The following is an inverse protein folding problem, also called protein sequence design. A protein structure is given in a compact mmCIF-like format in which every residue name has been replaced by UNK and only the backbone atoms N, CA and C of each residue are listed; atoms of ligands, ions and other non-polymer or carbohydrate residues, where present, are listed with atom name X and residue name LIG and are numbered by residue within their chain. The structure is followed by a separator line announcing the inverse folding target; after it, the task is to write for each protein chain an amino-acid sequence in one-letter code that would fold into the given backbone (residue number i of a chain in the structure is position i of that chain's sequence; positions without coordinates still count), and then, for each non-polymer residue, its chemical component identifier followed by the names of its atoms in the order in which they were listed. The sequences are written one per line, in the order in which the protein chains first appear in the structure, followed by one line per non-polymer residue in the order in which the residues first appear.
data_IF_889495939755
#
_entry.id   IF_889495939755
#
_cell.length_a   1.000
_cell.length_b   1.000
_cell.length_c   1.000
_cell.angle_alpha   90.00
_cell.angle_beta   90.00
_cell.angle_gamma   90.00
#
_symmetry.space_group_name_H-M   'P 1'
#
loop_
_entity.id
_entity.type
_entity.pdbx_description
1 polymer ?
#
# COMPACT_ATOMS: atom_id res chain seq x y z
N UNK A 1 8.03 21.73 -8.15
CA UNK A 1 8.81 20.59 -7.03
C UNK A 1 7.62 20.19 -5.88
N UNK A 2 7.89 19.00 -5.12
CA UNK A 2 6.94 18.78 -3.90
C UNK A 2 8.48 19.12 -3.29
N UNK A 3 7.66 19.64 -1.73
CA UNK A 3 8.43 20.03 -0.51
C UNK A 3 9.05 18.76 -0.57
N UNK A 4 10.45 18.51 0.52
CA UNK A 4 10.44 17.13 1.23
C UNK A 4 10.12 17.92 2.71
N UNK A 5 9.79 16.40 3.82
CA UNK A 5 9.54 17.18 4.89
C UNK A 5 10.23 18.16 5.46
N UNK A 6 11.58 18.19 5.59
CA UNK A 6 12.36 19.67 6.42
C UNK A 6 12.04 20.83 5.47
N UNK A 7 11.84 20.83 4.36
CA UNK A 7 11.82 21.87 3.26
C UNK A 7 10.76 22.51 3.76
N UNK A 8 9.14 21.53 3.93
CA UNK A 8 7.85 22.15 4.31
C UNK A 8 7.55 22.50 5.57
N UNK A 9 9.01 21.85 6.26
CA UNK A 9 8.96 22.35 8.15
C UNK A 9 9.29 23.58 8.26
N UNK A 10 10.71 23.75 7.16
CA UNK A 10 11.01 25.27 7.27
C UNK A 10 10.46 25.97 6.92
N UNK A 11 9.46 26.08 5.62
CA UNK A 11 8.71 26.96 5.35
C UNK A 11 7.81 27.47 6.19
N UNK A 12 7.04 26.54 6.81
CA UNK A 12 6.00 26.51 7.78
C UNK A 12 6.64 27.69 8.98
N UNK A 13 7.92 27.23 8.94
CA UNK A 13 8.11 28.16 10.43
C UNK A 13 8.63 28.96 9.81
N UNK A 14 8.83 29.69 8.80
CA UNK A 14 9.12 30.95 8.26
C UNK A 14 7.73 31.70 7.97
N UNK A 15 7.18 30.82 7.48
CA UNK A 15 5.70 31.87 7.65
C UNK A 15 5.50 32.40 8.97
N UNK A 16 5.50 31.97 10.03
CA UNK A 16 4.63 31.73 11.05
C UNK A 16 6.03 32.64 11.94
N UNK A 17 7.33 32.91 11.29
CA UNK A 17 8.03 33.97 12.04
C UNK A 17 7.75 35.44 11.71
N UNK A 18 7.76 35.07 10.37
CA UNK A 18 7.23 36.51 9.59
C UNK A 18 5.78 36.92 10.24
N UNK A 19 4.80 36.46 10.47
CA UNK A 19 3.84 36.68 10.64
C UNK A 19 3.57 37.37 12.14
N UNK A 20 4.72 36.30 13.01
CA UNK A 20 4.99 37.40 14.55
C UNK A 20 6.12 38.20 14.55
N UNK A 21 7.00 38.83 13.55
CA UNK A 21 7.60 39.78 14.04
C UNK A 21 7.37 40.92 13.15
N UNK A 22 6.76 40.46 12.50
CA UNK A 22 5.81 42.14 11.31
C UNK A 22 4.06 42.53 11.48
N UNK A 23 4.23 41.64 13.00
CA UNK A 23 2.45 41.80 12.99
C UNK A 23 1.63 42.00 12.14
N UNK A 24 2.02 41.31 10.86
CA UNK A 24 1.71 41.26 9.42
C UNK A 24 0.20 39.90 9.81
N UNK A 25 -0.85 40.34 9.42
CA UNK A 25 -1.62 39.15 9.32
C UNK A 25 -0.99 38.00 8.09
N UNK A 26 -1.05 36.52 8.33
CA UNK A 26 -0.88 35.81 7.60
C UNK A 26 -2.17 35.64 6.42
N UNK A 27 -1.85 35.98 5.49
CA UNK A 27 -2.74 35.96 4.01
C UNK A 27 -3.01 33.90 3.69
N UNK A 28 -4.02 33.98 2.73
CA UNK A 28 -4.18 32.82 1.92
C UNK A 28 -2.92 32.48 0.98
N UNK A 29 -2.45 33.97 0.30
CA UNK A 29 -2.01 34.24 -0.85
C UNK A 29 -0.38 34.03 -0.08
N UNK A 30 0.38 34.69 0.94
CA UNK A 30 1.66 33.68 2.02
C UNK A 30 1.81 32.35 1.74
N UNK A 31 0.11 31.79 2.23
CA UNK A 31 0.43 29.75 2.17
C UNK A 31 0.56 29.71 1.54
N UNK A 32 -0.26 29.60 0.12
CA UNK A 32 -0.17 29.31 -1.43
C UNK A 32 1.05 29.49 -1.89
N UNK A 33 1.81 30.52 -1.73
CA UNK A 33 2.90 30.65 -2.38
C UNK A 33 4.14 30.06 -1.96
N UNK A 34 4.14 29.08 -0.42
CA UNK A 34 4.87 28.76 0.06
C UNK A 34 4.41 27.27 0.39
N UNK A 35 3.67 26.88 0.42
CA UNK A 35 3.44 25.00 0.70
C UNK A 35 2.14 24.90 -0.83
N UNK A 36 2.06 25.68 -1.57
CA UNK A 36 0.91 25.52 -2.66
C UNK A 36 -0.29 25.23 -2.32
N UNK A 37 -1.26 25.73 -3.21
CA UNK A 37 -2.88 25.26 -2.69
C UNK A 37 -3.40 24.46 -2.64
N UNK A 38 -3.09 23.13 -3.29
CA UNK A 38 -3.42 22.19 -3.00
C UNK A 38 -3.27 22.07 -1.33
N UNK A 39 -2.41 21.73 -0.79
CA UNK A 39 -2.39 21.96 0.58
C UNK A 39 -2.94 22.94 1.60
N UNK A 40 -3.29 24.34 0.87
CA UNK A 40 -4.07 24.69 1.56
C UNK A 40 -5.68 24.52 1.35
N UNK A 41 -6.11 23.76 0.36
CA UNK A 41 -7.21 23.58 0.00
C UNK A 41 -7.44 21.93 0.78
N UNK A 42 -6.93 21.11 0.75
CA UNK A 42 -6.18 19.83 1.85
C UNK A 42 -6.72 20.40 3.11
N UNK A 43 -6.03 21.20 3.94
CA UNK A 43 -6.19 21.81 5.38
C UNK A 43 -7.76 22.30 5.38
N UNK A 44 -8.14 22.94 4.84
CA UNK A 44 -9.85 23.58 5.34
C UNK A 44 -10.40 22.40 4.74
N UNK A 45 -10.60 21.55 3.85
CA UNK A 45 -11.70 20.47 3.71
C UNK A 45 -11.07 19.41 4.93
N UNK A 46 -9.74 19.15 5.47
CA UNK A 46 -10.23 18.14 6.27
C UNK A 46 -10.15 18.88 7.78
N UNK A 47 -10.64 20.09 7.91
CA UNK A 47 -11.40 20.75 8.95
C UNK A 47 -12.88 20.97 9.19
N UNK A 48 -14.00 20.85 10.22
CA UNK A 48 -14.89 21.12 10.41
C UNK A 48 -15.04 22.72 9.96
N UNK A 49 -15.64 23.00 9.18
CA UNK A 49 -15.85 24.34 8.43
C UNK A 49 -17.61 25.08 9.20
N UNK A 50 -17.98 24.08 9.63
CA UNK A 50 -19.24 24.67 10.45
C UNK A 50 -19.15 25.41 11.18
N UNK A 51 -17.77 25.12 12.24
CA UNK A 51 -17.25 26.43 12.99
C UNK A 51 -16.05 27.01 13.05
N UNK A 52 -15.46 28.02 13.90
CA UNK A 52 -14.39 28.31 14.04
C UNK A 52 -13.24 27.82 13.31
N UNK A 53 -12.24 28.02 12.48
CA UNK A 53 -11.09 27.21 11.91
C UNK A 53 -10.32 27.54 12.78
N UNK A 54 -9.58 26.62 13.49
CA UNK A 54 -8.03 27.43 13.51
C UNK A 54 -6.66 26.98 12.57
N UNK A 55 -5.75 27.56 12.86
CA UNK A 55 -4.49 27.76 11.94
C UNK A 55 -3.40 27.87 12.86
N UNK A 56 -2.23 26.99 13.05
CA UNK A 56 -1.32 26.45 13.65
C UNK A 56 0.05 25.69 12.84
N UNK A 57 0.77 26.32 13.27
CA UNK A 57 1.94 25.02 12.68
C UNK A 57 1.96 24.13 12.50
N UNK A 58 1.36 23.30 13.48
CA UNK A 58 1.29 21.97 13.76
C UNK A 58 0.55 21.34 12.77
N UNK A 59 -1.05 22.51 12.67
CA UNK A 59 -1.84 22.09 11.95
C UNK A 59 -1.60 22.16 10.26
N UNK A 60 -0.71 23.46 9.87
CA UNK A 60 -0.39 22.98 8.44
C UNK A 60 0.52 22.22 8.36
N UNK A 61 1.35 21.76 8.96
CA UNK A 61 2.43 20.33 9.24
C UNK A 61 1.95 19.23 8.57
N UNK A 62 0.74 18.80 9.17
CA UNK A 62 -0.40 17.45 9.59
C UNK A 62 -0.72 18.09 7.88
N UNK A 63 -1.67 19.06 7.72
CA UNK A 63 -1.90 19.16 6.09
C UNK A 63 -0.98 18.91 5.06
N UNK A 64 0.23 19.26 5.26
CA UNK A 64 1.47 18.86 4.94
C UNK A 64 2.06 17.13 4.39
N UNK A 65 1.58 16.98 5.55
CA UNK A 65 2.40 15.63 6.14
C UNK A 65 1.15 14.69 5.13
N UNK A 66 -0.22 15.25 5.51
CA UNK A 66 -1.53 14.11 4.58
C UNK A 66 -1.21 14.53 3.16
N UNK A 67 -1.10 15.73 2.35
CA UNK A 67 -0.83 16.03 0.92
C UNK A 67 -0.06 14.66 0.71
N UNK A 68 1.54 14.76 1.33
CA UNK A 68 2.41 13.62 1.07
C UNK A 68 2.27 12.51 1.08
N UNK A 69 1.77 11.76 1.65
CA UNK A 69 1.38 10.32 1.68
C UNK A 69 0.55 10.28 0.84
N UNK A 70 -0.67 11.04 0.51
CA UNK A 70 -1.17 11.18 -1.02
C UNK A 70 -0.76 10.57 -2.57
N UNK A 71 -0.04 12.02 -2.16
CA UNK A 71 0.92 12.09 -3.35
C UNK A 71 2.06 10.89 -3.80
N UNK A 72 2.71 10.68 -2.62
CA UNK A 72 3.61 9.18 -2.73
C UNK A 72 2.90 8.02 -2.75
N UNK A 73 1.40 8.00 -2.67
CA UNK A 73 0.52 6.83 -3.06
C UNK A 73 0.40 6.74 -4.86
N UNK A 74 -0.42 7.88 -4.89
CA UNK A 74 -0.18 7.71 -6.51
C UNK A 74 1.04 7.88 -7.41
N UNK A 75 1.89 8.43 -6.83
CA UNK A 75 3.36 8.57 -7.30
C UNK A 75 4.02 6.92 -7.61
N UNK A 76 3.80 6.13 -6.22
CA UNK A 76 3.57 4.65 -6.46
C UNK A 76 2.84 4.07 -7.59
N UNK A 77 1.80 4.40 -7.64
CA UNK A 77 0.93 3.76 -8.34
C UNK A 77 1.36 3.99 -9.97
N UNK A 78 1.24 4.89 -10.58
CA UNK A 78 1.82 5.84 -11.38
C UNK A 78 3.38 4.75 -11.86
N UNK A 79 4.38 4.95 -10.98
CA UNK A 79 5.35 4.25 -11.68
C UNK A 79 5.38 3.19 -11.89
N UNK A 80 4.94 2.41 -11.26
CA UNK A 80 4.05 0.94 -11.49
C UNK A 80 3.66 0.49 -12.54
N UNK A 81 3.22 1.48 -13.27
CA UNK A 81 2.14 1.64 -14.64
C UNK A 81 3.28 1.88 -15.52
N UNK A 82 4.30 1.86 -15.37
CA UNK A 82 5.29 2.12 -17.18
C UNK A 82 5.50 0.88 -17.65
N UNK A 83 5.07 0.90 -18.99
CA UNK A 83 4.74 -0.28 -20.13
C UNK A 83 3.48 -1.06 -20.38
N UNK A 84 2.60 -0.53 -19.18
CA UNK A 84 1.16 -0.89 -19.32
C UNK A 84 0.15 -0.54 -20.33
N UNK A 85 -0.45 -0.70 -21.02
CA UNK A 85 -1.18 -0.73 -22.07
C UNK A 85 -2.81 -1.23 -21.30
N UNK A 86 -3.42 -0.26 -21.00
CA UNK A 86 -5.10 -0.73 -20.37
C UNK A 86 -5.90 -1.58 -21.31
N UNK A 87 -5.45 -1.16 -23.01
CA UNK A 87 -6.11 -1.83 -24.30
C UNK A 87 -5.76 -3.75 -23.92
N UNK A 88 -4.61 -3.21 -24.03
CA UNK A 88 -3.93 -4.94 -24.28
C UNK A 88 -3.59 -5.83 -23.18
N UNK A 89 -2.92 -4.89 -21.72
CA UNK A 89 -2.19 -5.71 -20.74
C UNK A 89 -3.32 -5.92 -19.67
N UNK A 90 -4.79 -5.29 -19.75
CA UNK A 90 -5.39 -5.58 -18.61
C UNK A 90 -5.82 -7.29 -18.58
N UNK A 91 -5.71 -7.49 -17.14
CA UNK A 91 -6.47 -8.67 -16.82
C UNK A 91 -7.86 -8.96 -16.97
N UNK A 92 -8.73 -9.82 -16.70
CA UNK A 92 -9.59 -10.18 -16.35
C UNK A 92 -9.75 -10.13 -14.73
N UNK A 93 -11.13 -9.86 -14.46
CA UNK A 93 -10.95 -10.02 -12.69
C UNK A 93 -10.67 -11.29 -12.33
N UNK A 94 -11.34 -12.63 -13.11
CA UNK A 94 -11.48 -13.69 -12.42
C UNK A 94 -10.24 -14.68 -13.10
N UNK A 95 -9.45 -13.60 -13.89
CA UNK A 95 -7.90 -14.14 -13.49
C UNK A 95 -6.78 -13.37 -13.05
N UNK A 96 -7.25 -12.69 -12.24
CA UNK A 96 -6.52 -11.76 -11.23
C UNK A 96 -5.59 -12.51 -9.68
N UNK A 97 -4.61 -12.24 -9.36
CA UNK A 97 -4.41 -12.61 -8.69
C UNK A 97 -5.33 -12.44 -6.92
N UNK A 98 -6.01 -12.87 -6.44
CA UNK A 98 -6.73 -12.64 -5.54
C UNK A 98 -6.37 -11.26 -4.31
N UNK A 99 -5.52 -11.22 -3.93
CA UNK A 99 -5.21 -10.04 -3.40
C UNK A 99 -5.04 -8.84 -4.10
N UNK A 100 -4.86 -8.64 -5.31
CA UNK A 100 -5.53 -7.73 -6.16
C UNK A 100 -6.67 -7.30 -6.35
N UNK A 101 -7.49 -8.38 -6.50
CA UNK A 101 -8.98 -8.02 -6.39
C UNK A 101 -9.26 -7.40 -5.06
N UNK A 102 -8.83 -8.09 -3.83
CA UNK A 102 -9.12 -7.39 -3.10
C UNK A 102 -8.72 -5.68 -2.93
N UNK A 103 -7.24 -5.61 -3.28
CA UNK A 103 -7.13 -4.34 -3.26
C UNK A 103 -7.99 -3.15 -4.55
N UNK A 104 -8.76 -4.04 -5.39
CA UNK A 104 -9.63 -2.76 -6.12
C UNK A 104 -10.91 -2.89 -5.36
N UNK A 105 -11.37 -4.02 -4.38
CA UNK A 105 -12.33 -3.99 -3.30
C UNK A 105 -12.14 -2.72 -2.50
N UNK A 106 -11.15 -2.70 -2.08
CA UNK A 106 -10.53 -1.33 -0.79
C UNK A 106 -11.40 -0.38 -1.72
N UNK A 107 -10.31 -0.39 -2.46
CA UNK A 107 -10.95 0.98 -3.51
C UNK A 107 -12.34 1.18 -3.90
N UNK A 108 -13.23 0.23 -4.07
CA UNK A 108 -14.74 0.01 -4.30
C UNK A 108 -15.41 0.73 -3.29
N UNK A 109 -15.39 -0.16 -1.83
CA UNK A 109 -15.72 0.66 -0.87
C UNK A 109 -15.14 1.76 -0.43
N UNK A 110 -14.04 2.26 -0.81
CA UNK A 110 -13.38 3.30 -0.43
C UNK A 110 -14.48 4.78 -1.45
N UNK A 111 -14.86 4.29 -2.44
CA UNK A 111 -15.29 5.32 -3.50
C UNK A 111 -16.88 5.29 -3.12
N UNK A 112 -17.46 4.36 -2.58
CA UNK A 112 -18.61 4.27 -1.67
C UNK A 112 -18.98 5.48 -0.57
N UNK A 113 -17.92 5.45 0.21
CA UNK A 113 -18.11 6.10 1.64
C UNK A 113 -17.26 7.34 0.87
N UNK A 114 -16.31 7.85 0.32
CA UNK A 114 -16.37 9.08 -0.47
C UNK A 114 -17.45 9.99 -1.11
N UNK A 115 -18.21 9.00 -2.26
CA UNK A 115 -19.71 9.66 -2.45
C UNK A 115 -20.16 9.98 -1.85
N UNK A 116 -20.79 9.08 -0.73
CA UNK A 116 -21.45 9.67 -0.03
C UNK A 116 -21.22 10.82 0.95
N UNK A 117 -19.78 10.62 1.58
CA UNK A 117 -19.20 12.23 2.23
C UNK A 117 -19.47 13.80 1.15
N UNK A 118 -19.18 13.63 -0.42
CA UNK A 118 -18.80 14.63 -1.33
C UNK A 118 -20.37 15.27 -0.90
N UNK A 119 -21.73 14.13 -1.14
CA UNK A 119 -23.11 14.35 -1.61
C UNK A 119 -23.69 15.13 0.07
N UNK A 120 -22.86 14.47 1.10
CA UNK A 120 -23.54 15.23 2.72
C UNK A 120 -22.53 16.89 2.85
N UNK A 121 -21.59 16.75 1.87
CA UNK A 121 -20.85 18.10 2.02
C UNK A 121 -19.46 17.99 3.22
N UNK A 122 -19.43 16.37 3.76
CA UNK A 122 -18.63 15.95 4.81
C UNK A 122 -17.35 16.14 4.37
N UNK A 123 -16.52 17.00 3.75
CA UNK A 123 -15.00 17.18 3.25
C UNK A 123 -14.04 16.89 4.28
N UNK A 124 -14.38 17.13 5.60
CA UNK A 124 -13.34 16.19 6.17
C UNK A 124 -13.31 14.76 6.09
N UNK A 125 -14.65 14.16 6.48
CA UNK A 125 -14.76 12.59 6.05
C UNK A 125 -14.18 12.35 4.89
N UNK A 126 -14.65 12.89 3.64
CA UNK A 126 -13.68 12.45 1.82
C UNK A 126 -11.97 12.26 2.52
N UNK A 127 -11.69 13.36 3.15
CA UNK A 127 -10.30 13.56 3.55
C UNK A 127 -9.80 12.18 4.42
N UNK A 128 -10.25 11.98 6.02
CA UNK A 128 -9.96 10.91 6.37
C UNK A 128 -10.18 9.72 5.58
N UNK A 129 -10.55 9.16 4.83
CA UNK A 129 -11.30 7.94 3.98
C UNK A 129 -10.16 8.09 3.04
N UNK A 130 -10.10 8.73 2.52
CA UNK A 130 -8.56 9.08 1.66
C UNK A 130 -7.24 8.69 2.15
N UNK A 131 -7.06 9.54 3.37
CA UNK A 131 -6.00 9.29 3.93
C UNK A 131 -5.74 7.83 4.60
N UNK A 132 -6.97 7.56 5.22
CA UNK A 132 -6.82 6.04 5.67
C UNK A 132 -6.80 4.97 4.61
N UNK A 133 -7.18 5.34 2.82
CA UNK A 133 -7.01 4.25 2.17
C UNK A 133 -5.34 4.37 1.56
N UNK A 134 -5.16 5.37 1.67
CA UNK A 134 -3.66 5.48 1.36
C UNK A 134 -2.49 5.08 2.35
N UNK A 135 -2.72 5.29 3.34
CA UNK A 135 -1.58 5.15 4.57
C UNK A 135 -2.17 3.39 4.79
N UNK A 136 -3.32 3.09 4.88
CA UNK A 136 -3.36 1.82 5.81
C UNK A 136 -3.68 0.41 4.81
N UNK A 137 -4.56 1.02 3.58
CA UNK A 137 -5.26 -0.52 3.11
C UNK A 137 -3.76 -0.45 1.76
N UNK A 138 -3.62 0.25 1.36
CA UNK A 138 -2.76 0.74 0.47
C UNK A 138 -1.05 0.58 1.10
N UNK A 139 -0.70 1.85 1.95
CA UNK A 139 0.98 2.11 1.99
C UNK A 139 1.49 1.17 3.28
N UNK A 140 0.81 0.36 3.70
CA UNK A 140 1.22 -0.47 5.39
C UNK A 140 0.85 -2.15 4.89
N UNK A 141 0.41 -2.45 3.31
CA UNK A 141 -0.42 -3.45 2.98
C UNK A 141 -0.33 -4.01 2.05
N UNK A 142 -0.97 -3.38 0.77
CA UNK A 142 -0.97 -3.64 -0.29
C UNK A 142 0.33 -3.74 -1.25
N UNK A 143 0.76 -2.04 -1.34
CA UNK A 143 1.87 -1.52 -1.74
C UNK A 143 3.18 -2.05 -1.31
N UNK A 144 2.95 -2.46 -0.23
CA UNK A 144 4.55 -2.87 0.35
C UNK A 144 4.52 -4.88 -0.07
N UNK A 145 3.44 -5.36 0.01
CA UNK A 145 3.43 -6.79 -0.55
C UNK A 145 3.81 -6.97 -2.20
N UNK A 146 3.06 -6.42 -2.69
CA UNK A 146 3.23 -6.36 -4.47
C UNK A 146 4.75 -5.44 -4.82
N UNK A 147 5.79 -4.97 -4.10
CA UNK A 147 7.12 -4.56 -4.51
C UNK A 147 7.88 -6.36 -4.67
N UNK A 148 7.87 -7.15 -4.17
CA UNK A 148 8.33 -8.57 -5.01
C UNK A 148 7.78 -8.94 -6.32
N UNK A 149 6.28 -8.71 -6.29
CA UNK A 149 5.92 -9.05 -8.05
C UNK A 149 6.53 -8.04 -8.44
N UNK A 150 6.10 -6.85 -8.66
CA UNK A 150 6.24 -5.92 -9.40
C UNK A 150 7.68 -5.40 -9.94
N UNK A 151 8.84 -6.11 -9.64
CA UNK A 151 10.18 -5.90 -9.76
C UNK A 151 11.32 -7.22 -9.51
N UNK A 152 10.05 -8.51 -9.50
CA UNK A 152 10.91 -9.88 -9.61
C UNK A 152 10.06 -10.93 -10.86
N UNK A 153 8.56 -10.17 -11.03
CA UNK A 153 8.14 -11.79 -11.67
C UNK A 153 8.53 -10.86 -13.07
N UNK A 154 8.35 -11.90 -14.33
CA UNK A 154 8.39 -11.70 -15.45
C UNK A 154 7.57 -10.65 -16.21
N UNK A 155 8.07 -9.65 -16.98
CA UNK A 155 7.55 -8.76 -17.70
C UNK A 155 5.75 -8.69 -18.07
N UNK A 156 5.50 -10.21 -18.95
CA UNK A 156 4.71 -10.38 -19.38
C UNK A 156 3.31 -11.35 -18.90
N UNK A 157 3.93 -11.58 -17.45
CA UNK A 157 3.62 -12.60 -16.06
C UNK A 157 1.63 -12.25 -16.16
N UNK A 158 1.42 -12.95 -16.02
CA UNK A 158 0.19 -12.95 -15.51
C UNK A 158 0.06 -12.21 -14.00
N UNK A 159 1.08 -12.39 -13.39
CA UNK A 159 1.52 -12.00 -11.87
C UNK A 159 1.59 -10.62 -11.78
N UNK A 160 2.35 -9.79 -12.74
CA UNK A 160 2.91 -8.44 -12.84
C UNK A 160 1.76 -7.87 -13.41
N UNK A 161 0.83 -8.40 -14.64
CA UNK A 161 -0.08 -7.89 -14.90
C UNK A 161 -1.26 -7.97 -14.13
N UNK A 162 -1.39 -8.65 -13.60
CA UNK A 162 -2.72 -8.58 -12.36
C UNK A 162 -2.30 -7.64 -11.64
N UNK A 163 -1.18 -7.16 -11.06
CA UNK A 163 -0.77 -6.12 -10.07
C UNK A 163 -1.03 -4.84 -10.74
N UNK A 164 -0.60 -4.71 -12.37
CA UNK A 164 -1.00 -3.97 -13.06
C UNK A 164 -2.15 -3.12 -13.24
N UNK A 165 -2.72 -4.31 -13.43
CA UNK A 165 -4.38 -4.05 -13.47
C UNK A 165 -5.08 -3.51 -12.19
N UNK A 166 -4.81 -4.16 -11.35
CA UNK A 166 -4.97 -3.54 -10.12
C UNK A 166 -4.98 -2.01 -9.43
N UNK A 167 -3.57 -1.08 -10.22
CA UNK A 167 -3.02 -0.68 -9.68
C UNK A 167 -3.50 0.39 -10.81
N UNK A 168 -4.00 0.14 -11.86
CA UNK A 168 -4.57 1.43 -12.98
C UNK A 168 -6.30 1.42 -12.28
N UNK A 169 -6.97 0.29 -11.86
CA UNK A 169 -8.21 0.60 -11.57
C UNK A 169 -8.20 1.62 -10.31
N UNK A 170 -7.56 1.37 -9.19
CA UNK A 170 -6.93 2.31 -7.93
C UNK A 170 -6.53 3.42 -8.43
N UNK A 171 -5.80 3.48 -9.44
CA UNK A 171 -5.38 5.05 -9.76
C UNK A 171 -6.65 5.90 -10.32
N UNK A 172 -7.04 5.45 -11.08
CA UNK A 172 -8.32 6.24 -11.99
C UNK A 172 -9.31 6.29 -11.04
N UNK A 173 -9.84 5.61 -9.89
CA UNK A 173 -10.57 6.18 -8.68
C UNK A 173 -9.75 6.95 -7.93
N UNK A 174 -8.69 6.54 -7.51
CA UNK A 174 -7.67 7.60 -6.69
C UNK A 174 -7.58 9.65 -7.12
N UNK A 175 -7.55 9.25 -8.46
CA UNK A 175 -7.33 10.65 -8.82
C UNK A 175 -8.50 11.67 -9.30
N UNK A 176 -9.76 10.95 -9.22
CA UNK A 176 -11.52 11.41 -9.12
C UNK A 176 -11.29 12.35 -7.77
N UNK A 177 -11.76 10.88 -7.15
CA UNK A 177 -11.65 10.76 -5.79
C UNK A 177 -11.12 12.65 -5.10
N UNK A 178 -9.89 12.94 -5.40
CA UNK A 178 -9.05 14.10 -4.82
C UNK A 178 -9.23 15.07 -5.97
N UNK A 179 -9.70 15.31 -7.17
CA UNK A 179 -9.87 16.21 -7.91
C UNK A 179 -10.79 17.63 -7.24
N UNK A 180 -11.46 17.38 -6.54
CA UNK A 180 -12.50 18.48 -5.86
C UNK A 180 -11.96 18.89 -4.77
N UNK A 181 -10.50 18.43 -4.18
CA UNK A 181 -10.27 19.17 -3.01
C UNK A 181 -8.80 19.63 -3.50
N UNK A 182 -7.79 18.50 -4.29
CA UNK A 182 -6.39 18.08 -4.49
C UNK A 182 -6.24 18.69 -5.98
N UNK A 183 -7.18 19.66 -6.58
CA UNK A 183 -7.43 19.85 -7.96
C UNK A 183 -6.30 20.23 -8.84
N UNK A 184 -5.18 20.74 -8.45
CA UNK A 184 -4.04 20.89 -9.04
C UNK A 184 -3.49 19.86 -9.79
N UNK A 185 -3.28 19.18 -8.26
CA UNK A 185 -2.53 17.23 -8.24
C UNK A 185 -3.15 16.77 -9.25
N UNK A 186 -4.24 16.58 -8.72
CA UNK A 186 -5.03 15.48 -9.44
C UNK A 186 -5.14 15.90 -11.09
N UNK A 187 -4.76 16.91 -11.70
CA UNK A 187 -4.75 17.06 -12.85
C UNK A 187 -3.40 17.15 -13.73
N UNK A 188 -2.52 17.60 -12.68
CA UNK A 188 -1.56 16.70 -12.80
C UNK A 188 -0.88 15.27 -13.21
N UNK A 189 -1.33 14.29 -12.18
CA UNK A 189 -1.52 13.25 -12.16
C UNK A 189 -2.48 12.56 -13.48
N UNK A 190 -3.75 13.17 -13.76
CA UNK A 190 -4.47 12.77 -14.66
C UNK A 190 -3.40 12.48 -16.03
N UNK A 191 -2.72 13.65 -16.11
CA UNK A 191 -1.91 13.85 -18.05
C UNK A 191 -1.02 12.87 -17.71
N UNK A 192 -0.77 11.96 -16.67
CA UNK A 192 0.61 11.16 -16.98
C UNK A 192 -0.19 9.57 -16.29
N UNK A 193 -1.16 9.14 -16.63
CA UNK A 193 -2.18 8.03 -16.45
C UNK A 193 -1.87 7.34 -17.93
N UNK A 194 -1.83 6.34 -18.34
CA UNK A 194 -1.85 5.49 -19.65
C UNK A 194 -3.27 5.49 -20.47
N UNK A 195 -3.40 5.08 -21.24
CA UNK A 195 -4.60 5.40 -21.52
C UNK A 195 -4.93 6.24 -23.01
N UNK A 196 -6.09 6.52 -23.56
CA UNK A 196 -6.80 7.69 -24.47
C UNK A 196 -7.79 8.06 -23.22
N UNK A 197 -7.94 9.64 -22.62
CA UNK A 197 -9.10 10.14 -22.33
C UNK A 197 -9.24 11.52 -22.09
N UNK A 198 -9.69 11.88 -21.47
CA UNK A 198 -10.48 13.49 -21.75
C UNK A 198 -8.92 14.52 -21.33
N UNK A 199 -9.50 16.03 -21.40
CA UNK A 199 -7.86 16.32 -21.76
C UNK A 199 -7.66 16.90 -19.86
N UNK A 200 -8.73 17.08 -19.52
CA UNK A 200 -8.87 17.26 -17.44
C UNK A 200 -9.25 16.52 -16.77
N UNK A 201 -9.02 16.05 -15.56
CA UNK A 201 -9.17 15.30 -14.83
C UNK A 201 -10.93 15.78 -14.38
N UNK A 202 -11.35 16.96 -14.32
CA UNK A 202 -13.10 17.38 -14.08
C UNK A 202 -14.02 17.70 -15.03
N UNK A 203 -13.56 16.89 -16.15
CA UNK A 203 -14.47 16.26 -17.45
C UNK A 203 -14.68 14.79 -16.96
N UNK A 204 -13.88 13.86 -16.47
CA UNK A 204 -14.63 12.99 -16.45
C UNK A 204 -15.63 13.04 -15.38
N UNK A 205 -16.43 11.69 -15.24
CA UNK A 205 -17.34 10.95 -14.16
C UNK A 205 -16.65 10.35 -13.25
N UNK A 206 -17.44 9.60 -12.19
CA UNK A 206 -16.75 8.82 -11.38
C UNK A 206 -16.25 7.56 -11.93
N UNK A 207 -15.13 6.95 -11.71
CA UNK A 207 -15.01 5.70 -12.04
C UNK A 207 -15.69 4.83 -11.82
N UNK A 208 -16.07 4.01 -13.07
CA UNK A 208 -17.25 2.62 -12.30
C UNK A 208 -16.28 1.17 -12.85
N UNK A 209 -15.00 1.11 -13.17
CA UNK A 209 -14.57 -0.30 -13.80
C UNK A 209 -14.09 -0.67 -12.23
N UNK A 210 -14.39 0.08 -10.80
CA UNK A 210 -14.04 -0.98 -9.92
C UNK A 210 -14.99 -2.48 -8.81
N UNK A 211 -14.20 -3.51 -8.74
CA UNK A 211 -15.13 -4.48 -8.32
C UNK A 211 -14.39 -5.30 -7.49
N UNK A 212 -14.64 -5.63 -6.10
CA UNK A 212 -14.57 -6.27 -5.25
C UNK A 212 -14.70 -7.77 -5.06
N UNK A 213 -14.14 -8.65 -4.00
CA UNK A 213 -14.74 -9.77 -3.95
C UNK A 213 -15.74 -10.36 -3.58
N UNK A 214 -16.52 -11.47 -4.03
CA UNK A 214 -17.65 -12.01 -3.96
C UNK A 214 -17.69 -12.50 -2.16
N UNK A 215 -19.04 -12.05 -1.41
CA UNK A 215 -18.91 -12.59 -0.31
C UNK A 215 -18.33 -14.12 0.11
N UNK A 216 -19.12 -15.42 -0.89
CA UNK A 216 -18.93 -16.83 -0.79
C UNK A 216 -17.75 -17.00 -1.31
N UNK A 217 -17.23 -16.10 -1.74
CA UNK A 217 -15.62 -16.52 -2.15
C UNK A 217 -14.56 -17.06 -0.90
N UNK A 218 -14.05 -18.04 -1.14
CA UNK A 218 -13.11 -18.46 0.15
C UNK A 218 -12.66 -17.43 0.46
N UNK A 219 -11.31 -16.31 -0.01
CA UNK A 219 -10.62 -15.38 0.41
C UNK A 219 -11.63 -14.15 -0.01
N UNK A 220 -12.42 -14.07 0.65
CA UNK A 220 -13.40 -13.04 0.66
C UNK A 220 -12.72 -11.64 1.70
N UNK A 221 -13.67 -10.57 1.87
CA UNK A 221 -13.06 -9.31 2.57
C UNK A 221 -12.32 -9.79 4.15
N UNK A 222 -13.65 -10.92 5.03
CA UNK A 222 -13.13 -11.10 6.04
C UNK A 222 -12.22 -11.83 6.09
N UNK A 223 -11.96 -12.94 5.06
CA UNK A 223 -10.65 -13.54 5.44
C UNK A 223 -9.41 -12.74 5.54
N UNK A 224 -9.24 -11.34 4.35
CA UNK A 224 -7.90 -10.55 4.11
C UNK A 224 -8.01 -9.61 5.63
N UNK A 225 -9.14 -9.36 6.10
CA UNK A 225 -8.99 -8.59 7.37
C UNK A 225 -8.13 -9.50 8.66
N UNK A 226 -8.48 -11.07 8.73
CA UNK A 226 -8.08 -11.68 9.40
C UNK A 226 -6.29 -11.89 9.28
N UNK A 227 -5.97 -11.73 8.17
CA UNK A 227 -4.94 -12.17 7.81
C UNK A 227 -3.88 -10.68 7.90
N UNK A 228 -4.75 -9.58 7.82
CA UNK A 228 -4.03 -8.04 8.39
C UNK A 228 -3.54 -8.48 9.53
N UNK A 229 -4.55 -8.80 10.42
CA UNK A 229 -4.20 -9.25 12.66
C UNK A 229 -3.52 -9.99 11.84
N UNK A 230 -2.70 -11.05 11.55
CA UNK A 230 -2.24 -12.35 11.85
C UNK A 230 -0.95 -11.47 11.14
N UNK A 231 -0.58 -10.55 10.18
CA UNK A 231 0.42 -9.88 9.84
C UNK A 231 0.79 -8.68 10.58
N UNK A 232 -0.24 -8.19 11.62
CA UNK A 232 0.31 -6.99 12.48
C UNK A 232 1.08 -7.84 13.41
N UNK A 233 0.64 -9.21 13.95
CA UNK A 233 1.31 -9.85 14.85
C UNK A 233 2.36 -10.31 14.58
N UNK A 234 2.94 -10.65 13.36
CA UNK A 234 3.85 -11.18 13.39
C UNK A 234 5.30 -9.68 12.80
N UNK A 235 4.56 -8.59 12.48
CA UNK A 235 5.51 -7.80 12.49
C UNK A 235 6.30 -7.14 13.95
N UNK A 236 5.14 -7.56 15.33
CA UNK A 236 5.75 -6.93 16.33
C UNK A 236 6.61 -7.95 16.87
N UNK A 237 6.18 -9.18 16.34
CA UNK A 237 7.50 -10.02 16.71
C UNK A 237 9.25 -9.93 15.88
N UNK A 238 8.84 -9.56 14.36
CA UNK A 238 10.01 -8.96 13.69
C UNK A 238 10.90 -7.37 14.66
N UNK A 239 10.03 -6.58 14.73
CA UNK A 239 10.20 -5.26 14.98
C UNK A 239 11.53 -5.76 16.39
N UNK A 240 10.30 -6.37 17.14
CA UNK A 240 11.23 -7.03 18.75
C UNK A 240 12.38 -7.43 18.24
N UNK A 241 12.60 -8.24 17.28
CA UNK A 241 13.84 -9.42 16.89
C UNK A 241 14.74 -8.59 16.26
N UNK A 242 14.45 -7.27 15.69
CA UNK A 242 15.03 -6.47 15.18
C UNK A 242 16.00 -5.58 15.94
N UNK A 243 15.37 -5.07 17.11
CA UNK A 243 15.83 -4.50 17.92
C UNK A 243 16.50 -5.34 19.29
N UNK A 244 15.77 -6.60 18.95
CA UNK A 244 16.94 -7.32 19.64
C UNK A 244 18.72 -7.72 19.01
N UNK A 245 18.85 -6.84 17.36
CA UNK A 245 19.60 -7.41 16.67
C UNK A 245 20.14 -8.31 15.81
N UNK A 246 18.54 -9.84 16.37
CA UNK A 246 18.55 -11.01 15.46
C UNK A 246 18.11 -11.23 14.19
N UNK A 247 18.08 -10.31 13.70
CA UNK A 247 17.35 -9.65 12.08
C UNK A 247 17.93 -8.32 12.13
N UNK A 248 18.22 -8.31 10.99
CA UNK A 248 18.64 -6.93 10.02
C UNK A 248 16.95 -6.38 9.58
N UNK A 249 16.14 -6.96 8.78
CA UNK A 249 15.39 -7.15 8.33
C UNK A 249 14.18 -7.91 7.75
N UNK A 250 13.02 -7.77 8.01
CA UNK A 250 11.71 -8.93 7.35
C UNK A 250 11.93 -9.88 6.68
N UNK A 251 12.56 -9.83 5.41
CA UNK A 251 13.49 -10.86 4.71
C UNK A 251 14.74 -11.73 4.99
N UNK A 252 15.03 -11.53 6.48
CA UNK A 252 16.39 -12.17 6.93
C UNK A 252 15.45 -12.80 8.08
N UNK A 253 14.08 -13.02 8.25
CA UNK A 253 13.33 -14.03 8.71
C UNK A 253 12.88 -14.93 8.04
N UNK A 254 12.59 -16.23 9.13
CA UNK A 254 11.49 -16.91 8.84
C UNK A 254 10.57 -17.03 10.11
N UNK A 255 9.41 -17.48 9.89
CA UNK A 255 8.29 -17.45 10.83
C UNK A 255 7.78 -18.84 11.15
N UNK A 256 7.48 -19.07 12.34
CA UNK A 256 6.34 -19.99 12.40
C UNK A 256 4.86 -19.94 13.35
N UNK A 257 4.19 -19.89 12.72
CA UNK A 257 2.58 -19.72 13.37
C UNK A 257 1.85 -20.77 13.54
N UNK A 258 1.89 -20.92 15.09
CA UNK A 258 1.20 -22.13 15.24
C UNK A 258 -0.73 -21.57 15.92
N UNK A 259 -1.04 -21.82 14.79
CA UNK A 259 -2.24 -21.70 15.10
C UNK A 259 -3.20 -22.69 15.27
N UNK A 260 -4.83 -22.27 15.70
CA UNK A 260 -6.00 -23.09 15.91
C UNK A 260 -6.34 -23.79 14.42
N UNK A 261 -7.39 -25.10 14.62
CA UNK A 261 -7.55 -25.52 13.38
C UNK A 261 -8.27 -24.85 12.20
N UNK A 262 -8.94 -23.33 12.71
CA UNK A 262 -9.77 -22.39 11.83
C UNK A 262 -8.59 -21.82 11.53
N UNK A 263 -8.10 -20.94 12.16
CA UNK A 263 -6.63 -20.08 11.27
C UNK A 263 -5.81 -21.01 10.92
N UNK A 264 -5.28 -21.95 11.15
CA UNK A 264 -4.33 -22.76 10.70
C UNK A 264 -5.26 -23.64 9.14
N UNK A 265 -6.08 -23.61 8.90
CA UNK A 265 -6.91 -24.07 7.64
C UNK A 265 -6.89 -22.70 6.59
N UNK A 266 -7.32 -21.69 6.98
CA UNK A 266 -7.18 -20.19 6.57
C UNK A 266 -5.71 -20.31 5.95
N UNK A 267 -4.38 -20.02 6.60
CA UNK A 267 -3.11 -19.90 6.55
C UNK A 267 -3.04 -20.50 5.51
N UNK A 268 -2.72 -21.93 5.59
CA UNK A 268 -2.58 -22.92 5.10
C UNK A 268 -2.81 -23.23 3.42
N UNK A 269 -4.44 -22.64 3.46
CA UNK A 269 -4.67 -22.16 1.89
C UNK A 269 -4.03 -21.29 1.10
N UNK A 270 -3.04 -20.47 1.65
CA UNK A 270 -2.48 -19.55 0.87
C UNK A 270 -0.68 -20.53 0.40
N UNK A 271 -0.47 -21.83 0.63
CA UNK A 271 0.82 -22.36 0.60
C UNK A 271 1.75 -21.56 0.84
N UNK A 272 2.63 -21.60 0.08
CA UNK A 272 4.09 -20.69 -0.15
C UNK A 272 3.99 -19.54 -0.24
N UNK A 273 2.70 -18.66 -0.77
CA UNK A 273 2.66 -17.45 -0.88
C UNK A 273 2.50 -16.59 0.36
N UNK A 274 2.22 -17.42 1.83
CA UNK A 274 1.69 -16.60 2.71
C UNK A 274 3.42 -15.75 2.81
N UNK A 275 4.08 -16.27 2.87
CA UNK A 275 5.56 -15.24 3.15
C UNK A 275 5.28 -14.12 2.47
N UNK A 276 4.98 -13.84 1.30
CA UNK A 276 5.17 -12.50 0.66
C UNK A 276 4.11 -12.29 1.24
N UNK A 277 3.52 -12.61 1.33
CA UNK A 277 2.19 -11.81 2.50
C UNK A 277 2.74 -11.07 3.72
N UNK A 278 3.18 -12.00 4.99
CA UNK A 278 4.42 -12.04 5.63
C UNK A 278 5.29 -11.06 5.96
N UNK A 279 6.00 -10.88 4.27
CA UNK A 279 7.36 -10.53 3.94
C UNK A 279 8.81 -11.15 4.01
N UNK A 280 8.58 -11.85 4.81
CA UNK A 280 9.21 -13.36 5.36
C UNK A 280 9.96 -14.13 4.20
N UNK A 281 11.19 -14.67 4.37
CA UNK A 281 11.79 -15.22 3.82
C UNK A 281 11.28 -17.08 3.36
N UNK A 282 10.53 -17.34 4.77
CA UNK A 282 9.83 -18.13 5.30
C UNK A 282 8.43 -18.59 6.24
N UNK A 283 7.54 -19.31 5.73
CA UNK A 283 6.44 -18.96 6.92
C UNK A 283 6.02 -20.42 6.31
N UNK A 284 5.82 -20.75 7.98
CA UNK A 284 4.95 -22.27 8.35
C UNK A 284 4.34 -22.24 9.38
N UNK A 285 3.15 -23.47 9.00
CA UNK A 285 2.55 -22.78 9.70
C UNK A 285 1.98 -24.85 10.49
N UNK A 286 1.98 -24.51 12.09
CA UNK A 286 1.82 -25.61 12.65
C UNK A 286 0.52 -25.65 14.11
N UNK A 287 0.25 -26.80 14.82
CA UNK A 287 -0.39 -27.12 15.67
C UNK A 287 -0.77 -26.07 16.65
N UNK A 288 -1.30 -25.26 17.15
CA UNK A 288 -1.60 -24.20 18.03
C UNK A 288 -0.74 -25.13 19.67
N UNK A 289 -1.25 -26.58 19.77
CA UNK A 289 -0.72 -26.92 21.30
C UNK A 289 0.95 -27.84 20.55
N UNK A 290 1.20 -27.86 19.56
CA UNK A 290 2.47 -27.86 19.54
C UNK A 290 3.67 -26.69 20.02
N UNK A 291 2.84 -25.60 20.03
CA UNK A 291 4.15 -24.50 20.04
C UNK A 291 5.14 -24.40 21.37
N UNK A 292 5.53 -23.95 20.73
CA UNK A 292 7.47 -23.99 21.54
C UNK A 292 6.87 -23.26 22.99
N UNK A 293 7.99 -23.37 23.93
CA UNK A 293 8.28 -22.61 24.97
C UNK A 293 8.42 -20.99 24.77
N UNK A 294 8.87 -20.29 23.61
CA UNK A 294 9.41 -19.18 23.42
C UNK A 294 8.59 -18.50 22.18
N UNK A 295 7.46 -19.38 21.75
CA UNK A 295 6.29 -18.97 20.89
C UNK A 295 5.49 -17.82 21.82
N UNK A 296 5.74 -16.64 20.77
CA UNK A 296 4.98 -15.33 21.87
C UNK A 296 3.43 -15.23 21.40
N UNK A 297 3.14 -15.36 22.54
CA UNK A 297 0.83 -15.41 21.98
C UNK A 297 0.93 -14.26 21.35
N UNK A 298 0.14 -13.84 20.40
CA UNK A 298 -0.63 -12.92 19.63
C UNK A 298 -1.60 -12.57 20.93
N UNK A 299 -1.45 -11.05 21.47
CA UNK A 299 -3.05 -10.09 21.44
C UNK A 299 -4.02 -9.88 21.15
N UNK A 300 -3.91 -10.16 19.60
CA UNK A 300 -5.10 -9.98 19.43
C UNK A 300 -5.79 -11.33 18.72
N UNK A 301 -5.25 -12.37 18.11
CA UNK A 301 -5.66 -13.71 18.26
C UNK A 301 -5.56 -14.80 19.04
N UNK A 302 -6.31 -15.18 19.69
CA UNK A 302 -6.46 -16.62 21.09
C UNK A 302 -5.56 -17.29 20.55
N UNK A 303 -5.91 -17.65 19.13
CA UNK A 303 -5.56 -19.30 18.64
C UNK A 303 -4.22 -18.78 18.03
N UNK A 304 -3.33 -18.02 18.16
CA UNK A 304 -2.33 -17.34 17.28
C UNK A 304 -0.76 -17.37 18.37
N UNK A 305 -0.13 -18.11 18.25
CA UNK A 305 1.61 -17.74 18.28
C UNK A 305 2.08 -17.82 17.53
N UNK A 306 3.51 -16.93 17.53
CA UNK A 306 4.23 -16.67 16.72
C UNK A 306 5.41 -17.06 16.99
N UNK A 307 6.75 -17.77 15.99
CA UNK A 307 7.99 -18.17 16.35
C UNK A 307 9.35 -17.69 15.39
N UNK A 308 9.87 -16.71 15.48
CA UNK A 308 10.58 -16.13 14.29
C UNK A 308 12.11 -16.80 14.42
N UNK A 309 12.90 -17.33 13.63
CA UNK A 309 13.86 -17.62 13.28
C UNK A 309 14.67 -17.14 12.00
N UNK A 310 15.83 -16.95 12.27
CA UNK A 310 17.03 -16.36 11.43
C UNK A 310 16.30 -17.56 9.64
N UNK A 311 16.27 -17.05 8.41
CA UNK A 311 15.61 -17.65 7.47
C UNK A 311 17.14 -18.32 6.84
N UNK A 312 17.13 -19.37 6.61
CA UNK A 312 18.06 -20.59 5.82
C UNK A 312 18.43 -19.99 4.45
N UNK A 313 19.98 -20.36 4.67
CA UNK A 313 20.41 -19.96 2.91
C UNK A 313 21.16 -18.64 2.59
N UNK A 314 21.43 -18.38 1.71
CA UNK A 314 21.67 -16.96 1.25
C UNK A 314 21.39 -15.96 0.85
N UNK A 315 21.46 -14.55 0.87
CA UNK A 315 20.42 -13.79 0.41
C UNK A 315 20.62 -13.49 -1.12
N UNK A 316 19.41 -13.78 -2.00
CA UNK A 316 19.56 -13.53 -2.90
C UNK A 316 19.15 -12.00 -3.78
N UNK A 317 20.71 -11.47 -4.34
CA UNK A 317 20.62 -10.49 -5.07
C UNK A 317 19.59 -9.44 -5.94
N UNK A 318 18.58 -10.80 -6.19
CA UNK A 318 17.93 -10.13 -6.95
C UNK A 318 16.35 -9.85 -6.13
N UNK A 319 15.97 -10.67 -5.70
CA UNK A 319 14.47 -10.44 -4.97
C UNK A 319 14.32 -10.22 -3.67
N UNK A 320 16.08 -10.65 -3.03
CA UNK A 320 16.45 -10.18 -1.60
C UNK A 320 15.53 -11.28 -0.78
N UNK A 321 15.06 -11.89 -0.75
CA UNK A 321 14.99 -13.64 -0.13
C UNK A 321 16.02 -14.45 0.48
N UNK A 322 16.26 -15.13 1.11
CA UNK A 322 16.95 -15.91 1.78
C UNK A 322 16.54 -17.07 1.36
N UNK A 323 17.67 -18.01 0.65
CA UNK A 323 17.15 -19.27 0.03
C UNK A 323 18.38 -19.75 -0.33
N UNK A 324 18.07 -21.44 -0.03
CA UNK A 324 19.48 -22.62 -0.62
C UNK A 324 19.57 -22.96 -2.01
N UNK A 325 19.16 -22.56 -2.47
CA UNK A 325 18.65 -23.07 -4.15
C UNK A 325 19.62 -21.92 -4.96
N UNK A 326 20.57 -21.03 -4.34
CA UNK A 326 21.33 -20.16 -5.43
C UNK A 326 22.50 -21.08 -5.76
N UNK A 327 22.90 -20.60 -7.05
CA UNK A 327 24.15 -21.57 -7.64
C UNK A 327 23.59 -22.88 -8.36
N UNK A 328 22.30 -23.13 -8.02
CA UNK A 328 21.60 -24.82 -8.68
C UNK A 328 21.59 -24.31 -10.35
N UNK A 329 21.47 -23.30 -10.55
CA UNK A 329 21.51 -23.39 -12.27
C UNK A 329 23.06 -22.74 -13.01
N UNK A 330 23.30 -23.16 -13.29
CA UNK A 330 24.81 -22.63 -13.76
C UNK A 330 25.07 -21.35 -14.66
N UNK A 331 23.63 -21.07 -15.45
CA UNK A 331 23.78 -19.90 -16.45
C UNK A 331 23.15 -18.55 -15.60
N UNK A 332 23.20 -19.38 -14.51
CA UNK A 332 22.65 -18.16 -13.25
C UNK A 332 22.93 -18.02 -12.62
N UNK A 333 24.18 -18.43 -11.67
CA UNK A 333 24.97 -19.02 -10.45
C UNK A 333 24.59 -17.60 -9.48
N UNK A 334 24.16 -16.84 -9.54
CA UNK A 334 24.22 -15.49 -8.56
C UNK A 334 23.05 -15.28 -8.11
N UNK A 335 21.48 -15.80 -8.45
CA UNK A 335 20.02 -15.95 -8.26
C UNK A 335 19.75 -17.30 -7.85
N UNK A 336 18.75 -17.16 -7.37
CA UNK A 336 17.64 -18.42 -7.10
C UNK A 336 16.68 -18.31 -7.86
N UNK A 337 16.43 -20.02 -8.01
CA UNK A 337 15.53 -20.67 -9.01
C UNK A 337 14.22 -19.82 -9.48
N UNK A 338 13.49 -19.24 -8.26
CA UNK A 338 12.57 -18.67 -8.66
C UNK A 338 12.49 -16.87 -9.39
N UNK A 339 13.90 -16.26 -9.06
CA UNK A 339 14.31 -15.34 -9.99
C UNK A 339 15.62 -15.97 -11.35
N UNK A 340 15.28 -17.29 -11.54
CA UNK A 340 16.02 -17.82 -12.79
C UNK A 340 14.84 -18.25 -13.71
N UNK A 341 13.44 -18.70 -12.96
CA UNK A 341 12.34 -18.71 -13.98
C UNK A 341 11.78 -17.47 -14.20
N UNK A 342 12.13 -16.56 -13.67
CA UNK A 342 11.22 -15.10 -13.83
C UNK A 342 12.26 -14.23 -14.80
N UNK A 343 13.50 -14.77 -15.22
CA UNK A 343 14.69 -13.89 -16.60
C UNK A 343 14.18 -15.04 -17.19
N UNK A 344 14.74 -16.06 -17.18
CA UNK A 344 14.80 -17.22 -18.25
C UNK A 344 14.17 -18.15 -18.87
N UNK A 345 12.86 -18.11 -18.00
CA UNK A 345 11.98 -18.89 -17.66
C UNK A 345 10.44 -18.83 -18.54
N UNK A 346 9.57 -19.59 -17.75
CA UNK A 346 8.26 -19.00 -18.09
C UNK A 346 7.74 -18.28 -16.81
N UNK A 347 8.30 -17.68 -15.94
CA UNK A 347 7.94 -17.03 -14.74
C UNK A 347 6.89 -17.48 -13.78
N UNK A 348 7.45 -16.96 -12.81
CA UNK A 348 6.40 -17.81 -11.69
C UNK A 348 5.38 -17.93 -11.90
N UNK A 349 4.08 -18.57 -11.27
CA UNK A 349 2.29 -18.85 -11.11
C UNK A 349 2.18 -18.43 -9.51
N UNK A 350 1.73 -17.15 -9.62
CA UNK A 350 0.72 -16.71 -8.33
C UNK A 350 -0.55 -16.61 -8.64
N UNK A 351 -1.06 -16.94 -7.24
CA UNK A 351 -2.64 -17.34 -7.82
C UNK A 351 -3.13 -16.03 -6.23
N UNK A 352 -2.80 -16.47 -5.22
CA UNK A 352 -3.31 -15.14 -3.69
C UNK A 352 -2.76 -13.87 -3.29
N UNK A 353 -1.04 -14.08 -3.45
CA UNK A 353 -0.67 -12.91 -3.30
C UNK A 353 0.57 -12.49 -4.21
#
# INVERSE_FOLDING_TARGET
MALNKEQAQQKVKEILDLARNEKKTLTYQDVMNKLGADILRLWVASTDYTGEMAVSDEILKRAADSYRRIRNTARFLLANLNGFDPVKDMVKPEEMVVLDRWAVGCAQAAQEDILKAYESYDFHEVVQRLMRFCSIEMGSFYLDIIKDRQYTAKADSVARRSCQTALFHIVEALVRWMAPIMSFTADEIWGYLPGEREKYVFTGEWYEGLFGLADDEAMNDDFWDELLKVRGEVNKVIEQARADKKVGGSLEAAVTLYADADLAAKLNALGDELRFVLLTSGANVADYASASADAQQSELLKGLKVVLSKAEGEKCPRCWHYTTDIGKVAEHAEICGRCVSNVAGDGEQRKFA
#
